data_IF_734347428614
#
_entry.id   IF_734347428614
#
_cell.length_a   1.000
_cell.length_b   1.000
_cell.length_c   1.000
_cell.angle_alpha   90.00
_cell.angle_beta   90.00
_cell.angle_gamma   90.00
#
_symmetry.space_group_name_H-M   'P 1'
#
loop_
_entity.id
_entity.type
_entity.pdbx_description
1 polymer ?
#
# COMPACT_ATOMS: atom_id res chain seq x y z
N UNK A 1 -12.16 -6.97 -6.82
CA UNK A 1 -10.96 -6.42 -7.22
C UNK A 1 -10.52 -5.70 -6.12
N UNK A 2 -9.07 -5.36 -5.91
CA UNK A 2 -8.33 -4.50 -4.71
C UNK A 2 -7.40 -2.90 -5.29
N UNK A 3 -7.93 -2.08 -4.86
CA UNK A 3 -7.30 -1.11 -5.25
C UNK A 3 -6.61 -0.56 -3.89
N UNK A 4 -5.06 0.15 -3.97
CA UNK A 4 -4.52 0.48 -2.94
C UNK A 4 -4.08 2.35 -3.17
N UNK A 5 -3.99 2.62 -2.05
CA UNK A 5 -3.84 4.16 -2.30
C UNK A 5 -2.46 4.63 -0.93
N UNK A 6 -1.20 5.24 -1.31
CA UNK A 6 -0.05 5.34 -0.95
C UNK A 6 0.27 6.02 -0.72
N UNK A 7 1.14 7.08 -0.08
CA UNK A 7 2.02 7.97 0.09
C UNK A 7 3.32 7.63 -0.44
N UNK A 8 3.21 8.37 -1.91
CA UNK A 8 4.74 8.04 -2.86
C UNK A 8 6.03 8.71 -2.32
N UNK A 9 5.42 9.88 -1.22
CA UNK A 9 6.95 10.81 -0.39
C UNK A 9 7.87 9.37 0.25
N UNK A 10 6.99 8.52 0.76
CA UNK A 10 7.73 7.49 1.21
C UNK A 10 8.57 6.43 0.62
N UNK A 11 9.85 6.27 1.15
CA UNK A 11 11.22 5.70 0.33
C UNK A 11 10.22 3.80 0.08
N UNK A 12 10.43 3.56 -0.95
CA UNK A 12 10.20 2.02 -1.35
C UNK A 12 8.47 1.83 -0.53
N UNK A 13 7.47 3.07 -1.04
CA UNK A 13 6.37 2.44 -0.51
C UNK A 13 5.34 1.43 -1.00
N UNK A 14 5.83 1.70 -2.21
CA UNK A 14 5.48 0.43 -2.96
C UNK A 14 5.41 -1.30 -2.20
N UNK A 15 7.05 -1.27 -2.19
CA UNK A 15 7.77 -2.63 -1.23
C UNK A 15 6.87 -2.71 0.03
N UNK A 16 7.27 -1.74 0.67
CA UNK A 16 6.44 -1.56 2.14
C UNK A 16 4.97 -2.16 1.69
N UNK A 17 3.67 -1.46 0.96
CA UNK A 17 2.99 -1.74 0.79
C UNK A 17 2.21 -3.14 0.60
N UNK A 18 3.42 -3.90 -0.38
CA UNK A 18 3.07 -5.03 -1.22
C UNK A 18 3.43 -6.42 0.06
N UNK A 19 4.90 -6.37 0.46
CA UNK A 19 5.46 -7.12 1.26
C UNK A 19 5.35 -6.83 2.70
N UNK A 20 4.47 -6.13 3.78
CA UNK A 20 4.31 -6.38 4.88
C UNK A 20 2.70 -6.65 4.75
N UNK A 21 2.42 -7.41 6.24
CA UNK A 21 1.40 -8.07 6.30
C UNK A 21 0.29 -6.62 7.12
N UNK A 22 0.82 -5.48 7.47
CA UNK A 22 0.39 -4.25 7.91
C UNK A 22 -0.08 -3.36 6.82
N UNK A 23 0.70 -3.39 5.27
CA UNK A 23 0.60 -2.51 4.41
C UNK A 23 1.21 -1.34 5.33
N UNK A 24 0.96 0.11 4.40
CA UNK A 24 1.04 1.66 4.72
C UNK A 24 -0.11 2.92 4.37
N UNK A 25 -0.66 2.04 3.47
CA UNK A 25 -1.69 2.60 2.92
C UNK A 25 -3.04 2.58 2.89
N UNK A 26 -4.11 3.12 2.28
CA UNK A 26 -5.47 2.72 2.46
C UNK A 26 -5.89 1.76 0.84
N UNK A 27 -6.46 0.48 1.61
CA UNK A 27 -7.00 -0.94 0.60
C UNK A 27 -8.78 -0.45 0.77
N UNK A 28 -8.70 -0.54 -0.64
CA UNK A 28 -9.96 -0.56 -1.37
C UNK A 28 -10.37 -1.75 -1.72
N UNK A 29 -11.48 -2.55 -0.94
CA UNK A 29 -12.01 -3.73 -2.01
C UNK A 29 -13.24 -3.61 -2.13
N UNK A 30 -14.13 -4.58 -2.83
CA UNK A 30 -15.17 -4.76 -3.45
C UNK A 30 -15.73 -5.21 -2.63
#
# INVERSE_FOLDING_TARGET
GKAHIVDGRQEHAILLEIFTHKGIGTEITA
#
